data_IF_101511655677
#
_entry.id   IF_101511655677
#
_cell.length_a   1.000
_cell.length_b   1.000
_cell.length_c   1.000
_cell.angle_alpha   90.00
_cell.angle_beta   90.00
_cell.angle_gamma   90.00
#
_symmetry.space_group_name_H-M   'P 1'
#
loop_
_entity.id
_entity.type
_entity.pdbx_description
1 polymer ?
#
# COMPACT_ATOMS: atom_id res chain seq x y z
N UNK A 1 10.94 11.88 -17.13
CA UNK A 1 9.81 11.19 -16.41
C UNK A 1 9.75 10.82 -14.75
N UNK A 2 8.63 11.34 -13.71
CA UNK A 2 8.65 10.87 -12.40
C UNK A 2 8.33 9.48 -12.41
N UNK A 3 8.68 8.68 -10.84
CA UNK A 3 8.07 7.46 -11.32
C UNK A 3 6.44 7.49 -10.66
N UNK A 4 6.21 6.35 -10.61
CA UNK A 4 4.54 6.31 -10.87
C UNK A 4 4.38 6.89 -9.11
N UNK A 5 4.95 6.41 -8.15
CA UNK A 5 4.64 6.82 -6.74
C UNK A 5 4.90 8.74 -6.65
N UNK A 6 5.99 9.16 -7.13
CA UNK A 6 5.83 10.52 -7.19
C UNK A 6 4.94 11.30 -8.14
N UNK A 7 3.96 10.69 -8.95
CA UNK A 7 2.94 11.26 -9.99
C UNK A 7 2.04 11.53 -8.98
N UNK A 8 1.49 10.48 -8.50
CA UNK A 8 0.61 10.48 -7.14
C UNK A 8 0.92 11.12 -6.09
N UNK A 9 1.74 11.15 -5.46
CA UNK A 9 2.26 11.92 -4.57
C UNK A 9 2.02 13.85 -4.74
N UNK A 10 2.53 14.18 -6.05
CA UNK A 10 2.09 15.56 -6.34
C UNK A 10 1.13 15.63 -6.72
N UNK A 11 -0.08 14.95 -7.41
CA UNK A 11 -1.49 14.97 -7.33
C UNK A 11 -2.57 15.20 -5.99
N UNK A 12 -1.50 14.47 -4.80
CA UNK A 12 -2.07 14.44 -3.65
C UNK A 12 -1.46 15.89 -3.23
N UNK A 13 -0.60 16.40 -3.48
CA UNK A 13 0.06 17.33 -2.64
C UNK A 13 -1.02 18.90 -3.35
N UNK A 14 -1.20 18.36 -4.47
CA UNK A 14 -1.78 19.92 -5.12
C UNK A 14 -3.49 19.49 -4.80
N UNK A 15 -3.94 18.25 -4.25
CA UNK A 15 -5.15 18.71 -3.90
C UNK A 15 -5.31 19.13 -2.19
N UNK A 16 -4.44 19.61 -1.74
CA UNK A 16 -3.92 20.02 -0.16
C UNK A 16 -3.47 19.01 0.58
N UNK A 17 -3.37 17.88 0.34
CA UNK A 17 -2.69 16.65 1.20
C UNK A 17 -1.27 16.01 1.56
N UNK A 18 -0.59 16.96 2.83
CA UNK A 18 0.95 17.04 3.23
C UNK A 18 1.10 15.32 2.72
N UNK A 19 2.64 15.33 2.11
CA UNK A 19 2.68 13.65 1.81
C UNK A 19 4.25 13.81 1.27
N UNK A 20 4.74 13.10 2.19
CA UNK A 20 6.82 13.14 2.43
C UNK A 20 6.78 11.83 1.37
N UNK A 21 7.53 11.40 0.77
CA UNK A 21 7.85 10.24 0.05
C UNK A 21 9.36 9.84 0.34
N UNK A 22 9.35 9.17 1.13
CA UNK A 22 10.63 8.51 1.57
C UNK A 22 10.59 6.77 1.79
N UNK A 23 12.18 6.23 1.67
CA UNK A 23 12.08 4.87 2.37
C UNK A 23 12.92 4.89 3.73
N UNK A 24 12.36 5.87 4.47
CA UNK A 24 13.05 5.37 6.18
C UNK A 24 11.48 5.70 6.65
N UNK A 25 10.33 4.73 6.57
CA UNK A 25 8.95 5.03 7.11
C UNK A 25 9.02 5.29 8.78
N UNK A 26 10.16 4.90 9.13
CA UNK A 26 10.57 4.84 10.55
C UNK A 26 10.23 6.36 10.95
N UNK A 27 11.32 7.25 10.39
CA UNK A 27 11.92 8.78 10.36
C UNK A 27 10.98 9.69 10.25
N UNK A 28 10.19 9.07 9.22
CA UNK A 28 8.75 10.32 9.09
C UNK A 28 7.76 10.14 9.50
N UNK A 29 7.61 8.59 10.11
CA UNK A 29 6.44 8.48 10.99
C UNK A 29 6.24 9.62 12.46
N UNK A 30 7.27 9.06 12.69
CA UNK A 30 7.96 9.58 14.16
C UNK A 30 8.41 11.07 14.21
N UNK A 31 8.45 11.89 13.23
CA UNK A 31 8.34 13.35 13.32
C UNK A 31 7.17 13.66 12.89
N UNK A 32 5.94 13.33 12.51
CA UNK A 32 4.68 13.92 12.12
C UNK A 32 3.91 13.86 13.32
N UNK A 33 3.29 15.34 13.39
CA UNK A 33 2.48 15.68 14.39
C UNK A 33 0.75 15.55 14.53
N UNK A 34 1.01 14.56 13.56
CA UNK A 34 -1.31 14.66 13.08
C UNK A 34 -0.68 13.15 12.55
N UNK A 35 -2.18 12.39 12.73
CA UNK A 35 -2.25 10.94 12.44
C UNK A 35 -1.48 10.75 11.19
N UNK A 36 -0.77 9.67 11.05
CA UNK A 36 -0.54 9.08 9.70
C UNK A 36 -1.14 8.34 9.17
N UNK A 37 -1.11 8.22 7.75
CA UNK A 37 -1.87 7.24 6.41
C UNK A 37 -0.65 6.87 5.82
N UNK A 38 -0.60 5.68 5.88
CA UNK A 38 0.92 5.26 5.07
C UNK A 38 0.18 4.53 3.44
N UNK A 39 1.24 4.89 2.90
CA UNK A 39 1.03 4.19 1.34
C UNK A 39 2.31 3.71 1.30
N UNK A 40 1.86 2.08 0.79
CA UNK A 40 2.35 1.64 0.15
C UNK A 40 2.48 1.51 -1.26
N UNK A 41 3.62 1.28 -2.20
CA UNK A 41 3.01 1.49 -3.70
C UNK A 41 3.86 0.23 -4.17
N UNK A 42 3.34 -0.67 -4.98
CA UNK A 42 4.19 -1.49 -6.18
C UNK A 42 5.26 -2.42 -5.01
N UNK A 43 6.43 -2.66 -5.10
CA UNK A 43 7.69 -2.54 -4.48
C UNK A 43 7.92 -1.94 -2.99
N UNK A 44 7.43 -1.11 -2.82
CA UNK A 44 7.14 0.06 -1.54
C UNK A 44 6.07 -0.90 -0.53
N UNK A 45 5.11 -1.67 -1.49
CA UNK A 45 3.98 -2.46 -0.09
C UNK A 45 4.85 -3.13 1.19
N UNK A 46 5.56 -4.22 0.46
CA UNK A 46 6.22 -5.11 1.65
C UNK A 46 6.62 -4.32 3.29
N UNK A 47 7.48 -3.37 2.47
CA UNK A 47 8.31 -2.40 3.59
C UNK A 47 6.98 -1.58 4.55
N UNK A 48 6.05 -1.28 3.82
CA UNK A 48 4.75 -0.93 4.67
C UNK A 48 3.61 -1.42 5.61
N UNK A 49 3.46 -2.22 4.52
CA UNK A 49 3.36 -3.92 5.54
C UNK A 49 3.69 -4.39 6.69
N UNK A 50 5.01 -4.58 6.66
CA UNK A 50 5.96 -5.24 7.76
C UNK A 50 5.67 -3.68 8.83
N UNK A 51 5.90 -2.77 8.81
CA UNK A 51 5.82 -1.38 9.18
C UNK A 51 4.55 -1.54 10.15
N UNK A 52 3.66 -1.54 9.56
CA UNK A 52 2.16 -1.58 10.36
C UNK A 52 1.93 -3.01 10.76
N UNK A 53 2.81 -4.18 10.33
CA UNK A 53 2.24 -5.43 11.70
C UNK A 53 3.05 -5.71 12.99
N UNK A 54 3.94 -4.48 12.34
CA UNK A 54 4.96 -4.16 13.67
C UNK A 54 5.35 -3.30 14.83
N UNK A 55 4.07 -1.84 14.51
CA UNK A 55 4.33 -0.84 14.96
C UNK A 55 2.90 -0.58 14.71
N UNK A 56 2.07 0.56 15.82
CA UNK A 56 0.71 0.60 16.18
C UNK A 56 1.06 2.95 16.01
N UNK A 57 -0.30 3.22 15.88
CA UNK A 57 -0.06 4.45 15.51
C UNK A 57 -0.68 5.11 14.71
N UNK A 58 -0.12 4.25 13.39
CA UNK A 58 -1.21 4.94 12.09
C UNK A 58 -2.32 4.37 11.97
N UNK A 59 -3.19 5.73 11.31
CA UNK A 59 -4.30 5.88 10.81
C UNK A 59 -4.94 4.91 9.86
N UNK A 60 -4.31 4.49 9.11
CA UNK A 60 -4.48 3.57 7.88
C UNK A 60 -3.64 3.31 7.00
N UNK A 61 -3.45 2.13 6.37
CA UNK A 61 -2.84 1.89 5.12
C UNK A 61 -3.54 1.24 3.60
N UNK A 62 -2.09 2.14 3.13
CA UNK A 62 -3.02 2.05 1.23
C UNK A 62 -2.16 1.30 0.94
N UNK A 63 -2.47 0.15 0.36
CA UNK A 63 -1.88 -0.87 -0.56
C UNK A 63 -2.31 -0.33 -2.33
N UNK A 64 -1.06 0.30 -3.07
CA UNK A 64 -1.60 0.35 -4.33
C UNK A 64 -0.68 -0.30 -5.03
N UNK A 65 -1.07 -1.49 -6.48
CA UNK A 65 -0.93 -2.54 -6.88
C UNK A 65 0.37 -2.89 -6.37
N UNK A 66 0.22 -3.45 -5.34
CA UNK A 66 0.85 -3.87 -3.94
C UNK A 66 1.57 -5.26 -4.84
N UNK A 67 3.41 -5.05 -4.10
CA UNK A 67 3.81 -6.91 -4.68
C UNK A 67 3.63 -7.31 -3.49
N UNK A 68 2.84 -8.46 -3.40
CA UNK A 68 2.58 -8.88 -2.03
C UNK A 68 2.17 -10.74 -2.54
N UNK A 69 3.07 -11.38 -2.53
CA UNK A 69 2.99 -12.87 -2.76
C UNK A 69 4.01 -13.43 -3.44
N UNK A 70 3.27 -14.68 -3.56
CA UNK A 70 4.66 -15.21 -4.47
C UNK A 70 4.79 -15.13 -5.50
N UNK A 71 6.23 -14.48 -6.19
CA UNK A 71 5.91 -14.31 -7.34
C UNK A 71 7.44 -15.37 -8.16
N UNK A 72 7.08 -15.73 -8.49
CA UNK A 72 8.12 -17.36 -9.30
C UNK A 72 9.10 -16.75 -10.26
N UNK A 73 9.04 -15.31 -10.92
CA UNK A 73 10.65 -14.90 -11.13
C UNK A 73 11.38 -14.44 -10.05
N UNK A 74 10.96 -14.05 -8.64
CA UNK A 74 11.64 -13.41 -7.55
C UNK A 74 12.55 -14.18 -7.17
N UNK A 75 13.90 -14.15 -7.81
CA UNK A 75 15.08 -15.29 -7.23
C UNK A 75 16.02 -14.72 -6.43
N UNK A 76 15.96 -12.97 -6.28
CA UNK A 76 17.23 -12.66 -5.44
C UNK A 76 16.56 -12.30 -4.39
N UNK A 77 16.25 -12.31 -3.65
CA UNK A 77 15.80 -12.42 -1.92
C UNK A 77 14.57 -11.64 -2.05
N UNK A 78 14.13 -10.79 -3.23
CA UNK A 78 12.35 -10.37 -2.73
C UNK A 78 11.37 -11.54 -2.20
N UNK A 79 11.47 -12.80 -2.93
CA UNK A 79 10.71 -14.15 -2.52
C UNK A 79 10.62 -14.27 -0.93
N UNK A 80 12.17 -13.77 -0.41
CA UNK A 80 12.10 -14.00 1.45
C UNK A 80 11.09 -12.75 1.84
N UNK A 81 11.75 -11.66 1.21
CA UNK A 81 10.66 -10.41 1.85
C UNK A 81 9.00 -10.86 1.85
N UNK A 82 8.99 -11.48 0.35
CA UNK A 82 7.70 -11.69 0.58
C UNK A 82 6.79 -12.80 1.18
N UNK A 83 7.58 -13.64 1.78
CA UNK A 83 7.18 -14.64 2.45
C UNK A 83 7.06 -14.05 3.89
N UNK A 84 8.45 -13.43 4.20
CA UNK A 84 8.21 -12.55 5.44
C UNK A 84 6.64 -12.41 5.71
N UNK A 85 6.27 -11.11 4.67
CA UNK A 85 5.15 -10.54 4.84
C UNK A 85 3.84 -10.70 4.90
N UNK A 86 3.83 -12.33 3.74
CA UNK A 86 2.87 -13.03 4.02
C UNK A 86 2.69 -13.92 5.15
N UNK A 87 3.82 -14.27 5.72
CA UNK A 87 3.45 -15.05 7.27
C UNK A 87 3.57 -14.06 8.04
N UNK A 88 3.23 -13.04 8.24
CA UNK A 88 3.11 -11.84 9.33
C UNK A 88 1.74 -12.14 9.79
N UNK A 89 2.12 -11.38 10.96
CA UNK A 89 0.58 -11.16 11.89
C UNK A 89 -0.84 -10.29 10.64
N UNK A 90 -1.77 -11.27 11.26
CA UNK A 90 -2.77 -9.94 10.01
C UNK A 90 -2.79 -8.60 10.66
N UNK A 91 -3.33 -7.65 9.72
CA UNK A 91 -3.49 -6.41 10.09
C UNK A 91 -4.14 -5.61 11.21
N UNK A 92 -5.03 -6.76 11.99
CA UNK A 92 -6.28 -6.42 12.83
C UNK A 92 -7.12 -5.48 13.03
N UNK A 93 -7.20 -4.53 13.57
CA UNK A 93 -8.22 -3.07 13.03
C UNK A 93 -8.28 -2.45 12.47
N UNK A 94 -6.37 -1.91 11.90
CA UNK A 94 -6.22 -1.21 11.09
C UNK A 94 -6.75 -1.04 9.84
N UNK A 95 -7.41 0.33 9.87
CA UNK A 95 -8.64 0.54 8.24
C UNK A 95 -7.16 0.76 7.32
N UNK A 96 -7.54 -0.65 6.12
CA UNK A 96 -6.45 -0.91 5.15
C UNK A 96 -7.42 -1.14 4.22
N UNK A 97 -6.62 -0.11 2.62
CA UNK A 97 -7.80 -0.23 1.54
C UNK A 97 -6.39 -0.78 0.34
N UNK A 98 -7.07 -1.30 -0.18
CA UNK A 98 -6.15 -2.37 -0.91
C UNK A 98 -6.75 -1.90 -2.72
N UNK A 99 -5.88 -0.87 -3.41
CA UNK A 99 -6.18 -0.78 -4.90
C UNK A 99 -5.60 -1.11 -5.71
N UNK A 100 -5.84 -2.07 -7.05
CA UNK A 100 -5.75 -2.73 -8.06
C UNK A 100 -6.43 -2.67 -9.33
N UNK A 101 -5.21 -2.88 -10.57
CA UNK A 101 -6.04 -2.86 -11.81
C UNK A 101 -6.34 -4.12 -11.91
N UNK A 102 -7.77 -4.85 -12.75
CA UNK A 102 -7.67 -6.20 -12.66
C UNK A 102 -6.62 -6.64 -14.56
N UNK A 103 -6.16 -5.60 -15.34
CA UNK A 103 -5.69 -6.20 -16.64
C UNK A 103 -4.08 -5.74 -15.93
N UNK A 104 -3.62 -6.00 -14.48
CA UNK A 104 -2.29 -5.24 -14.38
C UNK A 104 -1.26 -6.65 -14.56
N UNK A 105 -0.67 -6.45 -15.60
CA UNK A 105 0.11 -7.61 -16.02
C UNK A 105 1.71 -7.53 -15.22
N UNK A 106 1.86 -6.41 -14.88
CA UNK A 106 3.51 -6.25 -14.31
C UNK A 106 3.32 -6.87 -12.34
N UNK A 107 1.97 -6.76 -11.86
CA UNK A 107 1.75 -7.15 -10.84
C UNK A 107 0.12 -7.91 -10.89
N UNK A 108 0.24 -9.25 -11.16
CA UNK A 108 -1.14 -10.28 -11.41
C UNK A 108 -1.75 -9.92 -10.35
N UNK A 109 -3.21 -9.88 -10.21
CA UNK A 109 -3.81 -9.76 -9.42
C UNK A 109 -4.06 -10.68 -8.57
N UNK A 110 -4.10 -12.08 -8.61
CA UNK A 110 -3.55 -13.14 -8.12
C UNK A 110 -2.70 -13.54 -7.24
N UNK A 111 -1.54 -13.03 -7.81
CA UNK A 111 -0.22 -13.11 -6.94
C UNK A 111 -0.74 -12.50 -5.33
N UNK A 112 -0.67 -11.32 -6.06
CA UNK A 112 -1.45 -10.10 -4.59
C UNK A 112 -2.66 -10.57 -3.88
N UNK A 113 -3.29 -11.14 -4.19
CA UNK A 113 -4.86 -11.60 -3.51
C UNK A 113 -4.02 -12.91 -2.41
N UNK A 114 -3.21 -13.71 -3.13
CA UNK A 114 -2.43 -14.72 -2.32
C UNK A 114 -2.25 -14.11 -1.26
N UNK A 115 -1.19 -12.95 -1.27
CA UNK A 115 -0.45 -11.80 0.10
C UNK A 115 -1.78 -11.48 0.87
N UNK A 116 -2.22 -10.65 0.38
CA UNK A 116 -3.41 -9.66 0.49
C UNK A 116 -4.91 -10.71 1.82
N UNK A 117 -4.51 -11.83 1.38
CA UNK A 117 -5.38 -13.03 2.24
C UNK A 117 -4.90 -12.91 3.77
N UNK A 118 -3.72 -13.45 3.66
CA UNK A 118 -2.78 -13.64 4.91
C UNK A 118 -2.57 -12.36 5.84
N UNK A 119 -2.51 -11.35 5.23
CA UNK A 119 -2.68 -10.48 6.09
C UNK A 119 -3.99 -9.11 6.39
N UNK A 120 -5.34 -9.99 5.68
CA UNK A 120 -6.46 -9.18 5.80
C UNK A 120 -7.13 -9.24 7.11
N UNK A 121 -7.11 -7.78 7.80
CA UNK A 121 -7.35 -7.59 9.08
C UNK A 121 -9.36 -7.68 8.96
N UNK A 122 -9.68 -7.34 10.02
CA UNK A 122 -11.11 -6.57 10.26
C UNK A 122 -11.61 -5.44 9.61
N UNK A 123 -10.79 -4.48 9.00
CA UNK A 123 -11.14 -3.24 8.55
C UNK A 123 -10.28 -2.92 7.36
N UNK A 124 -10.33 -4.47 6.32
CA UNK A 124 -9.48 -4.39 5.24
C UNK A 124 -10.53 -4.17 4.27
N UNK A 125 -10.51 -3.61 3.42
CA UNK A 125 -11.43 -3.25 1.81
C UNK A 125 -10.25 -3.28 0.70
N UNK A 126 -11.22 -3.89 -0.26
CA UNK A 126 -10.28 -3.94 -1.54
C UNK A 126 -11.08 -3.38 -2.46
N UNK A 127 -10.57 -2.70 -3.70
CA UNK A 127 -11.17 -1.65 -4.47
C UNK A 127 -10.37 -2.33 -5.90
N UNK A 128 -10.75 -3.24 -6.36
CA UNK A 128 -10.50 -3.68 -7.79
C UNK A 128 -11.14 -2.88 -8.93
N UNK A 129 -10.34 -2.39 -9.79
CA UNK A 129 -11.13 -1.43 -10.61
C UNK A 129 -10.87 -2.63 -12.11
N UNK A 130 -11.60 -2.23 -12.82
CA UNK A 130 -11.63 -2.80 -14.27
C UNK A 130 -10.66 -2.88 -15.52
N UNK A 131 -9.95 -3.37 -15.81
CA UNK A 131 -8.59 -2.69 -16.89
C UNK A 131 -7.36 -2.42 -15.54
N UNK A 132 -6.48 -1.39 -16.16
CA UNK A 132 -5.64 -0.61 -15.37
C UNK A 132 -6.22 0.42 -14.26
N UNK A 133 -5.41 0.45 -12.74
CA UNK A 133 -5.20 1.18 -12.82
C UNK A 133 -4.86 2.89 -13.14
N UNK A 134 -5.82 3.72 -13.06
CA UNK A 134 -5.42 5.33 -13.24
C UNK A 134 -4.55 6.36 -11.77
N UNK A 135 -4.10 6.80 -12.57
CA UNK A 135 -3.22 7.56 -11.73
C UNK A 135 -3.95 8.52 -10.97
N UNK A 136 -5.46 8.72 -11.84
CA UNK A 136 -6.56 9.75 -11.64
C UNK A 136 -7.14 9.01 -10.31
N UNK A 137 -7.80 7.50 -10.61
CA UNK A 137 -8.72 6.53 -10.01
C UNK A 137 -7.89 6.24 -8.68
N UNK A 138 -6.44 6.15 -8.60
CA UNK A 138 -5.76 5.86 -7.59
C UNK A 138 -5.80 7.18 -6.34
N UNK A 139 -5.89 7.98 -6.94
CA UNK A 139 -6.02 9.27 -6.22
C UNK A 139 -7.11 9.84 -5.40
N UNK A 140 -8.33 9.77 -6.53
CA UNK A 140 -9.53 9.59 -5.75
C UNK A 140 -9.82 8.65 -4.69
N UNK A 141 -9.63 7.40 -4.93
CA UNK A 141 -9.44 6.88 -3.96
C UNK A 141 -9.06 6.31 -2.98
N UNK A 142 -7.59 7.02 -2.99
CA UNK A 142 -7.16 7.45 -1.02
C UNK A 142 -7.50 8.76 -0.99
N UNK A 143 -8.16 9.32 -1.50
CA UNK A 143 -8.72 10.79 -0.89
C UNK A 143 -10.28 10.28 -0.11
N UNK A 144 -11.12 9.68 -0.80
CA UNK A 144 -11.83 8.99 -0.40
C UNK A 144 -11.63 8.56 0.92
N UNK A 145 -10.86 7.47 0.41
CA UNK A 145 -10.30 6.54 1.67
C UNK A 145 -10.19 7.44 3.15
N UNK A 146 -8.87 8.31 2.58
CA UNK A 146 -8.20 8.52 3.83
C UNK A 146 -9.49 10.12 4.52
N UNK A 147 -10.18 10.10 3.77
CA UNK A 147 -11.17 10.80 4.74
C UNK A 147 -11.97 10.70 5.59
N UNK A 148 -12.62 8.87 5.15
CA UNK A 148 -13.37 8.55 6.01
C UNK A 148 -12.47 7.93 7.39
N UNK A 149 -11.28 7.85 7.33
CA UNK A 149 -10.56 7.20 8.36
C UNK A 149 -9.79 8.14 9.31
N UNK A 150 -9.83 9.37 9.02
CA UNK A 150 -8.78 10.33 9.69
C UNK A 150 -10.11 11.29 10.48
#
# INVERSE_FOLDING_TARGET
MLPHGERIARSLRAAGVPVAVSEDIEAVVEAADRPVVLIGHFTGAPAAVRYAQTHSGLAALILISPVLGMWDGASNGLADLMDEVSFGPALGDLPTLWLHGSDDEIVPISDTRAGTDRIRGAAFEEHVVDGLLTDGEAVTRVLEFARRVI
#
